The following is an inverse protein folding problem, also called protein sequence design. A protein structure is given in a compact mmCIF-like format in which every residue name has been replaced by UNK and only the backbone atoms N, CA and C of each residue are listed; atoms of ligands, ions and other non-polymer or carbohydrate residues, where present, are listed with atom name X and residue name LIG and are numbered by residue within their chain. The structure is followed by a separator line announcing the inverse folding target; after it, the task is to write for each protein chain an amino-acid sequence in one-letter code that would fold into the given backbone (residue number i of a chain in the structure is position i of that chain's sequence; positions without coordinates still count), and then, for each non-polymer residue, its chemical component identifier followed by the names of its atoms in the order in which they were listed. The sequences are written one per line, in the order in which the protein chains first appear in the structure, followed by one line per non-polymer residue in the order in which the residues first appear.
data_IF_582602856590
#
_entry.id   IF_582602856590
#
_cell.length_a   1.000
_cell.length_b   1.000
_cell.length_c   1.000
_cell.angle_alpha   90.00
_cell.angle_beta   90.00
_cell.angle_gamma   90.00
#
_symmetry.space_group_name_H-M   'P 1'
#
loop_
_entity.id
_entity.type
_entity.pdbx_description
1 polymer ?
#
# COMPACT_ATOMS: atom_id res chain seq x y z
N UNK A 1 -50.73 -47.97 11.14
CA UNK A 1 -49.68 -47.88 10.26
C UNK A 1 -49.92 -46.94 9.19
N UNK A 2 -50.64 -46.27 8.86
CA UNK A 2 -50.50 -45.21 7.69
C UNK A 2 -50.09 -43.42 8.16
N UNK A 3 -50.81 -43.26 9.36
CA UNK A 3 -50.00 -42.12 9.62
C UNK A 3 -48.52 -42.01 10.16
N UNK A 4 -47.74 -43.07 10.16
CA UNK A 4 -46.55 -43.07 9.89
C UNK A 4 -45.75 -42.69 8.82
N UNK A 5 -46.62 -43.13 8.22
CA UNK A 5 -45.95 -43.20 6.25
C UNK A 5 -46.03 -41.62 6.46
N UNK A 6 -47.18 -41.03 6.28
CA UNK A 6 -47.93 -39.50 5.78
C UNK A 6 -46.93 -38.48 6.84
N UNK A 7 -46.53 -38.69 8.09
CA UNK A 7 -45.49 -37.76 8.39
C UNK A 7 -44.30 -37.60 8.62
N UNK A 8 -44.01 -39.08 7.80
CA UNK A 8 -42.02 -39.45 7.34
C UNK A 8 -42.30 -38.47 6.30
N UNK A 9 -43.14 -38.72 5.32
CA UNK A 9 -43.17 -38.46 3.84
C UNK A 9 -43.50 -36.69 4.32
N UNK A 10 -44.21 -35.88 4.68
CA UNK A 10 -44.04 -34.75 4.99
C UNK A 10 -42.44 -34.11 5.43
N UNK A 11 -42.21 -34.58 6.44
CA UNK A 11 -40.85 -34.73 7.11
C UNK A 11 -39.18 -34.54 5.75
N UNK A 12 -39.48 -35.74 4.65
CA UNK A 12 -38.81 -35.77 3.46
C UNK A 12 -38.74 -34.61 2.55
N UNK A 13 -40.11 -34.33 2.17
CA UNK A 13 -40.36 -33.29 1.48
C UNK A 13 -39.74 -32.43 2.19
N UNK A 14 -40.33 -31.38 3.41
CA UNK A 14 -39.37 -30.32 4.11
C UNK A 14 -37.83 -30.57 4.33
N UNK A 15 -37.02 -31.29 4.16
CA UNK A 15 -35.75 -31.41 4.00
C UNK A 15 -35.37 -31.28 2.87
N UNK A 16 -36.02 -31.90 1.61
CA UNK A 16 -35.70 -31.89 0.41
C UNK A 16 -35.81 -30.07 0.06
N UNK A 17 -36.90 -29.53 0.17
CA UNK A 17 -36.89 -28.24 0.16
C UNK A 17 -35.82 -27.52 0.86
N UNK A 18 -35.86 -27.49 2.51
CA UNK A 18 -34.42 -26.68 2.39
C UNK A 18 -33.06 -27.21 2.70
N UNK A 19 -32.90 -28.57 1.38
CA UNK A 19 -31.75 -28.55 1.02
C UNK A 19 -31.59 -27.84 -0.39
N UNK A 20 -32.72 -28.06 -1.42
CA UNK A 20 -32.57 -27.18 -2.37
C UNK A 20 -32.59 -25.46 -2.13
N UNK A 21 -33.00 -24.88 -1.05
CA UNK A 21 -32.68 -23.33 -0.50
C UNK A 21 -31.16 -23.35 -0.01
N UNK A 22 -30.48 -24.28 0.56
CA UNK A 22 -29.15 -23.84 0.66
C UNK A 22 -28.43 -24.54 -0.07
N UNK A 23 -28.27 -25.47 -1.01
CA UNK A 23 -27.98 -25.52 -2.50
C UNK A 23 -27.97 -23.79 -3.02
N UNK A 24 -28.79 -23.30 -3.42
CA UNK A 24 -29.64 -21.83 -3.96
C UNK A 24 -27.99 -21.00 -3.24
N UNK A 25 -28.59 -21.24 -1.54
CA UNK A 25 -27.61 -20.04 -0.90
C UNK A 25 -26.16 -20.54 -0.96
N UNK A 26 -25.69 -21.64 -0.95
CA UNK A 26 -24.27 -21.57 -1.32
C UNK A 26 -23.85 -21.21 -2.22
N UNK A 27 -24.10 -21.70 -3.31
CA UNK A 27 -24.04 -20.96 -5.21
C UNK A 27 -23.80 -19.69 -5.13
N UNK A 28 -24.97 -18.67 -4.38
CA UNK A 28 -24.50 -17.41 -4.33
C UNK A 28 -23.39 -16.71 -3.80
N UNK A 29 -22.77 -17.04 -2.13
CA UNK A 29 -22.30 -17.06 -1.50
C UNK A 29 -20.82 -17.81 -1.96
N UNK A 30 -20.52 -18.79 -2.92
CA UNK A 30 -19.53 -19.11 -3.69
C UNK A 30 -19.35 -18.12 -5.17
N UNK A 31 -20.27 -17.24 -5.22
CA UNK A 31 -20.09 -16.42 -6.26
C UNK A 31 -19.68 -15.28 -5.61
N UNK A 32 -20.31 -14.61 -4.63
CA UNK A 32 -20.17 -13.70 -3.89
C UNK A 32 -18.80 -13.73 -3.35
N UNK A 33 -17.99 -14.55 -3.00
CA UNK A 33 -16.48 -14.89 -2.44
C UNK A 33 -15.51 -14.68 -3.70
N UNK A 34 -15.65 -15.42 -4.87
CA UNK A 34 -15.44 -15.33 -6.43
C UNK A 34 -15.04 -13.87 -6.85
N UNK A 35 -15.74 -13.27 -6.63
CA UNK A 35 -16.29 -11.73 -6.56
C UNK A 35 -15.02 -10.91 -6.09
N UNK A 36 -15.50 -10.84 -4.65
CA UNK A 36 -14.72 -10.50 -3.95
C UNK A 36 -12.88 -10.74 -3.41
N UNK A 37 -12.50 -12.03 -4.17
CA UNK A 37 -10.94 -12.62 -4.18
C UNK A 37 -10.24 -11.48 -5.48
N UNK A 38 -11.39 -11.81 -6.30
CA UNK A 38 -11.21 -10.81 -7.59
C UNK A 38 -10.56 -9.50 -7.51
N UNK A 39 -11.41 -8.75 -6.93
CA UNK A 39 -11.79 -7.20 -6.58
C UNK A 39 -10.01 -7.17 -5.59
N UNK A 40 -10.03 -7.91 -4.49
CA UNK A 40 -8.40 -7.89 -3.64
C UNK A 40 -7.68 -8.25 -4.42
N UNK A 41 -7.38 -9.11 -5.18
CA UNK A 41 -6.36 -9.25 -6.05
C UNK A 41 -5.83 -8.24 -6.37
N UNK A 42 -7.15 -7.74 -7.20
CA UNK A 42 -6.83 -6.28 -8.23
C UNK A 42 -6.36 -5.25 -7.47
N UNK A 43 -7.12 -4.85 -6.13
CA UNK A 43 -6.39 -3.17 -5.35
C UNK A 43 -5.16 -3.77 -4.56
N UNK A 44 -4.65 -5.41 -4.51
CA UNK A 44 -3.30 -5.21 -4.30
C UNK A 44 -2.28 -5.24 -5.09
N UNK A 45 -2.63 -5.76 -6.33
CA UNK A 45 -1.88 -5.16 -7.37
C UNK A 45 -1.56 -3.57 -7.80
N UNK A 46 -2.89 -2.79 -7.27
CA UNK A 46 -3.24 -1.42 -7.46
C UNK A 46 -2.42 -0.59 -6.33
N UNK A 47 -2.33 -1.40 -5.39
CA UNK A 47 -1.37 -0.43 -4.01
C UNK A 47 0.13 -1.14 -4.58
N UNK A 48 0.45 -1.82 -4.84
CA UNK A 48 2.06 -2.36 -5.21
C UNK A 48 2.77 -1.15 -6.17
N UNK A 49 1.39 -1.39 -7.12
CA UNK A 49 1.75 -0.13 -8.57
C UNK A 49 2.06 1.10 -8.06
N UNK A 50 0.78 1.50 -7.11
CA UNK A 50 1.06 3.11 -6.77
C UNK A 50 2.43 2.91 -5.71
N UNK A 51 2.60 2.06 -4.92
CA UNK A 51 4.19 1.68 -3.93
C UNK A 51 5.54 1.81 -4.61
N UNK A 52 5.54 1.35 -5.66
CA UNK A 52 6.41 1.79 -6.68
C UNK A 52 6.68 2.75 -7.40
N UNK A 53 5.15 3.68 -7.82
CA UNK A 53 5.69 4.76 -8.33
C UNK A 53 5.86 5.95 -7.63
N UNK A 54 6.00 5.77 -6.29
CA UNK A 54 5.45 7.03 -5.13
C UNK A 54 6.87 7.54 -4.81
N UNK A 55 7.70 6.49 -4.65
CA UNK A 55 8.77 7.01 -3.97
C UNK A 55 9.90 7.08 -4.76
N UNK A 56 10.14 6.39 -6.18
CA UNK A 56 11.25 7.04 -7.29
C UNK A 56 11.14 8.16 -7.83
N UNK A 57 9.80 8.93 -8.31
CA UNK A 57 9.49 10.28 -8.96
C UNK A 57 9.82 11.70 -8.01
N UNK A 58 9.36 11.33 -6.83
CA UNK A 58 9.30 12.74 -6.20
C UNK A 58 10.55 12.83 -4.59
N UNK A 59 11.30 11.57 -4.68
CA UNK A 59 12.49 11.46 -3.38
C UNK A 59 13.47 11.42 -3.84
N UNK A 60 14.40 12.39 -3.51
CA UNK A 60 16.38 12.13 -3.55
C UNK A 60 16.70 11.02 -2.37
N UNK A 61 17.70 10.26 -2.25
CA UNK A 61 18.34 9.39 -1.23
C UNK A 61 19.26 9.43 -1.05
N UNK A 62 19.97 10.17 -0.23
CA UNK A 62 21.77 10.65 0.19
C UNK A 62 21.94 10.23 0.73
N UNK A 63 23.07 8.72 0.21
CA UNK A 63 23.50 7.78 1.06
C UNK A 63 24.86 8.31 1.49
N UNK A 64 25.74 7.79 2.39
CA UNK A 64 27.22 8.04 2.98
C UNK A 64 27.30 9.05 4.27
N UNK A 65 26.15 9.73 4.78
CA UNK A 65 26.62 10.57 5.64
C UNK A 65 26.16 9.76 7.66
N UNK A 66 27.37 10.44 8.10
CA UNK A 66 27.65 9.59 9.52
C UNK A 66 26.25 9.97 10.38
N UNK A 67 25.93 8.84 10.97
CA UNK A 67 24.57 9.13 11.65
C UNK A 67 24.85 10.65 12.76
N UNK A 68 23.99 11.47 12.93
CA UNK A 68 23.75 12.93 13.52
C UNK A 68 24.84 14.08 12.66
N UNK A 69 25.39 13.62 11.37
CA UNK A 69 25.67 15.05 10.76
C UNK A 69 25.15 15.98 9.98
N UNK A 70 23.87 15.84 10.10
CA UNK A 70 22.27 16.23 9.90
C UNK A 70 22.12 17.11 11.08
N UNK A 71 22.93 17.08 12.30
CA UNK A 71 22.25 18.03 13.29
C UNK A 71 20.60 18.08 13.85
N UNK A 72 20.24 19.30 14.40
CA UNK A 72 18.99 19.25 14.35
C UNK A 72 17.76 19.76 13.88
N UNK A 73 18.29 20.29 12.32
CA UNK A 73 17.69 20.55 11.41
C UNK A 73 18.00 20.17 9.99
N UNK A 74 17.48 18.53 9.25
CA UNK A 74 17.62 18.16 7.78
C UNK A 74 17.51 18.38 6.79
N UNK A 75 16.46 19.88 6.92
CA UNK A 75 16.19 20.48 5.77
C UNK A 75 17.66 21.70 5.35
N UNK A 76 17.88 22.41 6.20
CA UNK A 76 18.81 23.13 6.15
C UNK A 76 19.95 22.47 5.99
N UNK A 77 20.19 21.64 6.39
CA UNK A 77 21.38 20.14 6.22
C UNK A 77 21.33 20.34 4.44
N UNK A 78 20.64 19.47 4.07
CA UNK A 78 20.30 19.32 2.46
C UNK A 78 20.14 20.86 1.80
N UNK A 79 19.31 21.74 2.10
CA UNK A 79 19.47 23.12 1.46
C UNK A 79 21.08 23.10 1.21
N UNK A 80 22.06 23.50 2.29
CA UNK A 80 23.13 24.02 2.14
C UNK A 80 24.11 22.74 1.32
N UNK A 81 23.72 21.43 1.75
CA UNK A 81 24.41 20.22 0.45
C UNK A 81 24.30 20.50 -0.97
N UNK A 82 23.00 20.65 -1.62
CA UNK A 82 22.88 20.84 -2.83
C UNK A 82 23.29 22.31 -3.24
N UNK A 83 22.91 23.25 -2.74
CA UNK A 83 24.10 24.38 -2.70
C UNK A 83 25.26 24.20 -3.35
N UNK A 84 25.97 23.72 -2.26
CA UNK A 84 27.17 23.23 -1.93
C UNK A 84 27.97 22.78 -3.21
N UNK A 85 27.13 21.54 -3.53
CA UNK A 85 27.36 20.51 -5.07
C UNK A 85 26.99 20.75 -6.46
N UNK A 86 25.58 21.17 -6.64
CA UNK A 86 25.47 21.40 -7.81
C UNK A 86 25.75 23.47 -7.92
N UNK A 87 25.98 24.13 -7.10
CA UNK A 87 26.87 25.34 -7.22
C UNK A 87 25.37 26.43 -7.16
N UNK A 88 25.52 27.92 -6.34
CA UNK A 88 24.48 28.60 -6.23
C UNK A 88 24.38 29.42 -7.25
N UNK A 89 25.35 29.50 -8.35
CA UNK A 89 24.95 29.92 -9.89
C UNK A 89 23.47 28.99 -10.49
N UNK A 90 23.71 27.82 -10.18
CA UNK A 90 22.81 26.92 -10.80
C UNK A 90 21.37 27.00 -9.97
N UNK A 91 21.08 27.13 -8.24
CA UNK A 91 20.36 27.36 -7.64
C UNK A 91 20.27 29.14 -6.51
N UNK A 92 20.25 30.32 -7.57
CA UNK A 92 20.33 31.49 -6.99
C UNK A 92 19.04 31.56 -5.88
N UNK A 93 18.40 31.04 -5.93
CA UNK A 93 17.52 30.49 -4.55
C UNK A 93 17.63 29.52 -3.57
N UNK A 94 17.88 29.39 -2.69
CA UNK A 94 18.20 27.98 -1.92
C UNK A 94 16.45 27.32 -2.11
N UNK A 95 16.81 26.15 -2.26
CA UNK A 95 15.13 25.07 -2.14
C UNK A 95 15.26 24.98 -0.59
N UNK A 96 13.90 25.90 0.05
CA UNK A 96 13.49 25.78 0.97
C UNK A 96 12.89 27.38 1.45
N UNK A 97 13.59 28.30 0.59
CA UNK A 97 12.50 29.34 1.07
C UNK A 97 11.42 30.11 0.85
N UNK A 98 10.63 29.83 1.74
CA UNK A 98 9.21 30.46 1.47
C UNK A 98 8.56 30.49 0.81
N UNK A 99 8.96 31.41 -0.44
CA UNK A 99 8.24 32.48 -1.41
C UNK A 99 7.88 31.80 -3.31
N UNK A 100 8.61 30.58 -3.19
CA UNK A 100 8.43 30.30 -4.35
C UNK A 100 7.56 28.59 -4.22
N UNK A 101 6.67 28.18 -4.39
CA UNK A 101 5.95 26.95 -4.83
C UNK A 101 6.72 25.47 -5.10
N UNK A 102 7.60 26.63 -6.37
CA UNK A 102 7.44 24.90 -7.48
C UNK A 102 8.99 23.71 -6.65
N UNK A 103 9.73 24.97 -5.69
CA UNK A 103 10.82 24.04 -5.43
C UNK A 103 11.39 23.63 -3.93
N UNK A 104 10.22 23.66 -3.02
CA UNK A 104 10.56 23.58 -1.51
C UNK A 104 10.59 22.46 -1.35
N UNK A 105 11.79 21.89 -0.23
CA UNK A 105 11.56 20.47 0.20
C UNK A 105 10.92 20.35 1.04
N UNK A 106 9.63 19.13 0.42
CA UNK A 106 8.71 18.80 1.30
C UNK A 106 8.98 18.35 2.83
N UNK A 107 9.64 17.09 2.50
CA UNK A 107 9.98 16.33 3.83
C UNK A 107 11.88 15.82 3.59
N UNK A 108 12.05 16.20 4.88
CA UNK A 108 13.73 15.59 4.62
C UNK A 108 13.89 14.57 6.55
N UNK A 109 13.77 13.48 5.98
CA UNK A 109 13.95 12.65 6.95
C UNK A 109 15.16 11.74 6.87
N UNK A 110 15.82 10.79 7.96
CA UNK A 110 16.80 9.66 8.13
C UNK A 110 15.58 8.08 7.67
N UNK A 111 15.84 7.44 7.04
CA UNK A 111 15.31 5.99 7.08
C UNK A 111 15.61 5.61 8.14
N UNK A 112 14.65 4.82 9.01
CA UNK A 112 14.85 3.49 10.25
C UNK A 112 16.01 2.80 9.51
N UNK A 113 17.12 2.74 10.58
CA UNK A 113 17.55 1.75 10.29
C UNK A 113 17.37 0.44 10.00
N UNK A 114 16.65 0.24 9.49
CA UNK A 114 16.21 -1.58 8.88
C UNK A 114 17.56 -2.07 9.22
N UNK A 115 17.60 -2.96 9.83
CA UNK A 115 18.65 -4.14 10.25
C UNK A 115 19.58 -4.35 8.27
N UNK A 116 21.23 -5.01 7.99
CA UNK A 116 21.79 -5.53 6.97
C UNK A 116 20.76 -6.15 6.28
N UNK A 117 20.35 -5.76 5.36
CA UNK A 117 19.46 -6.40 4.31
C UNK A 117 18.56 -6.01 2.97
N UNK A 118 18.39 -4.52 3.11
CA UNK A 118 16.57 -4.06 2.61
C UNK A 118 17.66 -2.69 1.80
N UNK A 119 18.91 -3.29 0.66
CA UNK A 119 19.34 -3.22 -0.61
C UNK A 119 18.32 -2.98 -1.16
N UNK A 120 17.93 -1.89 -2.06
CA UNK A 120 16.65 -2.09 -3.24
C UNK A 120 17.80 -2.17 -3.91
N UNK A 121 17.98 -3.86 -4.74
CA UNK A 121 18.96 -4.46 -5.75
C UNK A 121 18.05 -5.50 -5.89
N UNK A 122 16.59 -5.85 -6.50
CA UNK A 122 16.43 -6.67 -7.25
C UNK A 122 17.56 -6.61 -8.66
N UNK A 123 18.27 -7.21 -9.28
CA UNK A 123 18.44 -7.37 -10.53
C UNK A 123 17.70 -8.05 -10.95
#
# INVERSE_FOLDING_TARGET
MNGSITTLSEQVSLIEHRISTNEDNLTNLDSRVKFLEKENSFLRDKVDDLRKQKPLIQTFVFCGFRSGAEGRDTVDFIQRLILLLLGADKFPVPPGHSNVPTAALRQCHRSPKTGPGQYWLNS
#
